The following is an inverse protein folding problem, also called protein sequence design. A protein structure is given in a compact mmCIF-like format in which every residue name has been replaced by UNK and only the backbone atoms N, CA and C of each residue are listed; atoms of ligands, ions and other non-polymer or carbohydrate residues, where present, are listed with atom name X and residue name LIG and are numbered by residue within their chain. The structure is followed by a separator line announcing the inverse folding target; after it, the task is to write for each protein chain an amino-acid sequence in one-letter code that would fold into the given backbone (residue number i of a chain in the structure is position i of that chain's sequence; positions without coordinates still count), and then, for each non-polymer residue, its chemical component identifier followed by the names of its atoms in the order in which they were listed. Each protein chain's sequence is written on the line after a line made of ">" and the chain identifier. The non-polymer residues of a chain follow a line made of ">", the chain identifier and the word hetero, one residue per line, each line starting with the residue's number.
data_IF_194140695375
#
_entry.id   IF_194140695375
#
_cell.length_a   1.000
_cell.length_b   1.000
_cell.length_c   1.000
_cell.angle_alpha   90.00
_cell.angle_beta   90.00
_cell.angle_gamma   90.00
#
_symmetry.space_group_name_H-M   'P 1'
#
loop_
_entity.id
_entity.type
_entity.pdbx_description
1 polymer ?
#
# COMPACT_ATOMS: atom_id res chain seq x y z
N UNK A 1 -56.49 60.49 11.83
CA UNK A 1 -56.52 60.11 13.12
C UNK A 1 -55.83 59.04 13.44
N UNK A 2 -54.85 59.23 14.74
CA UNK A 2 -53.81 57.78 15.35
C UNK A 2 -54.52 56.23 14.95
N UNK A 3 -54.03 55.02 14.26
CA UNK A 3 -52.86 55.02 15.54
C UNK A 3 -52.93 53.79 14.34
N UNK A 4 -51.46 52.68 14.43
CA UNK A 4 -51.02 52.44 14.98
C UNK A 4 -50.49 50.81 14.94
N UNK A 5 -48.85 50.53 14.91
CA UNK A 5 -48.39 49.40 14.51
C UNK A 5 -48.45 48.45 15.57
N UNK A 6 -48.74 46.98 14.79
CA UNK A 6 -48.42 45.36 15.68
C UNK A 6 -47.67 44.91 15.14
N UNK A 7 -46.57 44.51 15.54
CA UNK A 7 -45.42 43.45 15.19
C UNK A 7 -45.59 42.29 15.87
N UNK A 8 -46.52 41.52 14.80
CA UNK A 8 -46.40 40.03 14.82
C UNK A 8 -45.10 39.38 14.41
N UNK A 9 -44.55 38.94 15.69
CA UNK A 9 -43.55 37.90 16.15
C UNK A 9 -43.75 36.55 15.52
N UNK A 10 -43.52 35.71 14.50
CA UNK A 10 -44.14 34.51 14.24
C UNK A 10 -42.77 33.43 14.65
N UNK A 11 -42.84 32.76 15.87
CA UNK A 11 -41.64 31.54 16.33
C UNK A 11 -42.38 30.46 15.51
N UNK A 12 -41.39 30.01 14.50
CA UNK A 12 -41.91 29.15 14.19
C UNK A 12 -41.20 27.95 14.52
N UNK A 13 -42.34 27.02 15.23
CA UNK A 13 -41.45 25.78 16.10
C UNK A 13 -41.01 24.70 14.86
N UNK A 14 -39.53 24.60 14.79
CA UNK A 14 -38.95 24.11 13.93
C UNK A 14 -39.18 22.32 14.89
N UNK A 15 -39.76 21.44 14.85
CA UNK A 15 -40.01 19.73 15.29
C UNK A 15 -39.02 19.06 14.39
N UNK A 16 -38.20 18.97 15.35
CA UNK A 16 -36.85 18.16 15.42
C UNK A 16 -37.32 16.51 15.30
N UNK A 17 -37.77 16.79 13.34
CA UNK A 17 -37.40 14.99 13.55
C UNK A 17 -36.03 14.16 13.62
N UNK A 18 -36.35 13.52 15.25
CA UNK A 18 -35.30 12.37 14.90
C UNK A 18 -34.87 12.11 13.73
N UNK A 19 -34.22 11.80 13.11
CA UNK A 19 -34.11 10.67 12.25
C UNK A 19 -33.35 9.79 12.92
N UNK A 20 -33.89 8.90 12.59
CA UNK A 20 -33.51 7.32 13.40
C UNK A 20 -32.56 7.36 12.12
N UNK A 21 -31.41 6.61 12.33
CA UNK A 21 -30.22 6.31 11.94
C UNK A 21 -30.65 5.19 11.48
N UNK A 22 -30.38 5.50 9.73
CA UNK A 22 -30.62 3.93 9.14
C UNK A 22 -29.50 3.20 9.74
N UNK A 23 -30.70 2.13 10.06
CA UNK A 23 -30.10 0.48 10.44
C UNK A 23 -29.07 -0.12 8.87
N UNK A 24 -27.49 0.38 9.29
CA UNK A 24 -26.96 0.20 8.50
C UNK A 24 -26.41 -1.47 8.66
N UNK A 25 -27.46 -2.40 7.74
CA UNK A 25 -26.58 -3.91 7.71
C UNK A 25 -25.86 -3.40 6.16
N UNK A 26 -24.69 -3.81 7.09
CA UNK A 26 -23.10 -4.67 6.51
C UNK A 26 -22.67 -5.86 6.82
N UNK A 27 -21.84 -6.50 6.06
CA UNK A 27 -21.40 -6.49 4.61
C UNK A 27 -21.28 -7.25 3.62
N UNK A 28 -22.66 -7.33 2.68
CA UNK A 28 -22.29 -7.77 1.12
C UNK A 28 -21.26 -7.64 0.49
N UNK A 29 -20.48 -7.57 -0.66
CA UNK A 29 -19.21 -7.22 -1.12
C UNK A 29 -19.81 -5.92 -1.69
N UNK A 30 -19.38 -5.05 -0.72
CA UNK A 30 -19.45 -3.35 -0.99
C UNK A 30 -18.65 -2.66 -2.41
N UNK A 31 -17.61 -3.65 -2.18
CA UNK A 31 -16.75 -3.25 -3.36
C UNK A 31 -17.03 -4.12 -4.65
N UNK A 32 -18.17 -4.36 -5.02
CA UNK A 32 -18.25 -4.90 -6.36
C UNK A 32 -18.21 -3.75 -7.52
N UNK A 33 -17.89 -2.39 -7.54
CA UNK A 33 -17.43 -2.03 -8.64
C UNK A 33 -16.21 -2.10 -9.02
N UNK A 34 -15.17 -1.89 -7.75
CA UNK A 34 -14.45 -2.16 -7.94
C UNK A 34 -13.53 -3.08 -8.20
N UNK A 35 -14.39 -4.43 -8.15
CA UNK A 35 -13.79 -5.70 -8.86
C UNK A 35 -14.64 -5.74 -9.94
N UNK A 36 -15.75 -4.96 -10.71
CA UNK A 36 -16.20 -4.39 -11.84
C UNK A 36 -14.24 -3.94 -13.03
N UNK A 37 -14.57 -2.99 -12.35
CA UNK A 37 -13.03 -2.59 -13.11
C UNK A 37 -11.91 -3.21 -12.53
N UNK A 38 -11.88 -3.74 -12.27
CA UNK A 38 -10.40 -5.06 -12.50
C UNK A 38 -11.10 -6.01 -13.25
N UNK A 39 -12.09 -6.55 -13.57
CA UNK A 39 -12.57 -7.50 -14.27
C UNK A 39 -12.10 -6.55 -16.00
N UNK A 40 -12.65 -5.64 -15.90
CA UNK A 40 -12.83 -4.87 -17.52
C UNK A 40 -10.91 -4.62 -17.51
N UNK A 41 -10.48 -4.45 -16.70
CA UNK A 41 -9.09 -4.09 -16.69
C UNK A 41 -8.48 -5.27 -17.78
N UNK A 42 -8.41 -6.51 -16.44
CA UNK A 42 -8.07 -7.48 -17.03
C UNK A 42 -8.76 -8.41 -18.14
N UNK A 43 -9.99 -7.79 -18.54
CA UNK A 43 -10.50 -8.65 -19.82
C UNK A 43 -11.04 -9.78 -19.48
N UNK A 44 -11.35 -10.47 -17.99
CA UNK A 44 -11.83 -11.20 -17.41
C UNK A 44 -12.64 -11.46 -16.49
N UNK A 45 -13.64 -11.92 -16.23
CA UNK A 45 -14.10 -12.00 -15.00
C UNK A 45 -14.08 -12.81 -13.79
N UNK A 46 -13.64 -12.24 -12.85
CA UNK A 46 -13.07 -12.99 -11.43
C UNK A 46 -13.74 -13.84 -10.60
N UNK A 47 -13.28 -15.36 -10.42
CA UNK A 47 -13.84 -16.14 -9.97
C UNK A 47 -14.54 -15.50 -8.39
N UNK A 48 -16.06 -15.81 -8.20
CA UNK A 48 -16.69 -15.92 -6.93
C UNK A 48 -16.57 -16.67 -6.19
N UNK A 49 -17.03 -18.68 -6.92
CA UNK A 49 -17.42 -19.76 -6.24
C UNK A 49 -15.91 -19.86 -5.56
N UNK A 50 -16.24 -20.02 -3.67
CA UNK A 50 -15.29 -19.96 -3.47
C UNK A 50 -14.79 -21.78 -3.54
N UNK A 51 -15.23 -22.79 -3.72
CA UNK A 51 -14.40 -24.63 -4.24
C UNK A 51 -13.68 -23.74 -5.59
N UNK A 52 -13.60 -22.96 -6.48
CA UNK A 52 -13.16 -22.75 -7.83
C UNK A 52 -12.15 -21.63 -7.36
N UNK A 53 -11.56 -20.89 -6.16
CA UNK A 53 -10.67 -20.20 -6.25
C UNK A 53 -9.58 -21.03 -5.64
N UNK A 54 -8.41 -20.60 -6.21
CA UNK A 54 -7.02 -21.32 -5.91
C UNK A 54 -6.91 -21.16 -4.03
N UNK A 55 -5.94 -22.03 -3.24
CA UNK A 55 -5.62 -22.32 -2.07
C UNK A 55 -4.34 -21.10 -1.91
N UNK A 56 -3.73 -21.76 -3.06
CA UNK A 56 -2.28 -21.05 -2.70
C UNK A 56 -1.60 -20.83 -4.31
N UNK A 57 -0.83 -19.80 -4.66
CA UNK A 57 0.25 -19.30 -5.54
C UNK A 57 0.85 -18.69 -5.34
N UNK A 58 1.94 -19.12 -6.42
CA UNK A 58 3.50 -17.53 -6.07
C UNK A 58 3.60 -17.78 -7.70
N UNK A 59 3.85 -16.36 -7.85
CA UNK A 59 3.95 -15.69 -9.11
C UNK A 59 5.42 -16.31 -8.99
N UNK A 60 6.25 -16.77 -10.35
CA UNK A 60 7.49 -17.27 -11.32
C UNK A 60 8.86 -15.99 -11.03
N UNK A 61 7.91 -15.30 -11.59
CA UNK A 61 8.86 -13.88 -11.08
C UNK A 61 8.06 -13.32 -9.61
N UNK A 62 8.92 -13.25 -8.93
CA UNK A 62 8.40 -12.54 -7.73
C UNK A 62 8.60 -10.77 -7.58
N UNK A 63 8.10 -10.03 -7.71
CA UNK A 63 8.71 -8.49 -7.62
C UNK A 63 10.13 -7.91 -6.74
N UNK A 64 10.93 -7.46 -7.68
CA UNK A 64 12.13 -7.04 -6.87
C UNK A 64 11.64 -6.38 -5.54
N UNK A 65 12.82 -6.44 -4.34
CA UNK A 65 12.67 -5.09 -3.15
C UNK A 65 13.94 -4.96 -3.48
N UNK A 66 13.84 -3.62 -2.75
CA UNK A 66 14.78 -2.67 -2.29
C UNK A 66 14.52 -1.62 -1.26
N UNK A 67 15.36 -0.92 -1.28
CA UNK A 67 14.99 0.39 0.45
C UNK A 67 14.22 1.11 -0.03
N UNK A 68 13.30 1.99 0.84
CA UNK A 68 12.55 2.61 0.57
C UNK A 68 12.77 4.21 0.67
N UNK A 69 13.93 4.14 0.74
CA UNK A 69 14.50 5.62 0.47
C UNK A 69 13.69 6.70 1.26
N UNK A 70 14.11 6.90 2.34
CA UNK A 70 13.42 7.10 3.33
C UNK A 70 13.51 9.01 3.08
N UNK A 71 12.42 9.69 3.65
CA UNK A 71 12.36 10.85 3.31
C UNK A 71 13.94 11.77 4.49
N UNK A 72 13.47 11.46 5.67
CA UNK A 72 14.32 11.91 6.11
C UNK A 72 15.68 11.76 6.30
N UNK A 73 16.61 10.71 5.30
CA UNK A 73 17.81 10.99 4.59
C UNK A 73 17.78 11.72 3.37
N UNK A 74 16.72 12.40 3.01
CA UNK A 74 16.83 13.33 1.71
C UNK A 74 16.30 12.70 0.27
N UNK A 75 15.66 10.96 0.71
CA UNK A 75 15.17 10.22 -0.32
C UNK A 75 16.93 10.10 -0.96
N UNK A 76 16.68 9.50 -2.35
CA UNK A 76 17.92 9.00 -3.24
C UNK A 76 18.81 10.41 -3.32
N UNK A 77 18.80 11.21 -2.51
CA UNK A 77 20.12 12.22 -2.17
C UNK A 77 20.96 11.56 -1.16
N UNK A 78 20.81 10.24 -0.54
CA UNK A 78 21.35 9.69 0.44
C UNK A 78 22.78 9.07 -0.49
N UNK A 79 23.82 9.48 0.00
CA UNK A 79 24.96 8.54 -0.52
C UNK A 79 25.41 7.41 0.22
N UNK A 80 24.45 6.54 -0.28
CA UNK A 80 23.97 4.86 1.01
C UNK A 80 25.04 4.07 0.74
N UNK A 81 26.66 4.52 -0.52
CA UNK A 81 27.71 3.74 -0.43
C UNK A 81 28.72 4.75 -0.07
N UNK A 82 29.33 4.46 0.90
CA UNK A 82 30.49 5.22 1.47
C UNK A 82 31.51 5.89 0.56
N UNK A 83 32.07 7.26 0.25
CA UNK A 83 32.25 7.48 -0.43
C UNK A 83 32.35 7.15 -2.25
N UNK A 84 30.85 7.11 -2.18
CA UNK A 84 30.58 7.32 -3.61
C UNK A 84 29.58 8.52 -4.06
N UNK A 85 29.16 9.35 -4.84
CA UNK A 85 27.70 10.16 -5.09
C UNK A 85 26.54 9.14 -4.84
N UNK A 86 25.48 10.27 -4.20
CA UNK A 86 24.31 9.64 -4.31
C UNK A 86 23.80 9.09 -5.69
N UNK A 87 22.68 8.33 -5.84
CA UNK A 87 22.27 7.65 -7.16
C UNK A 87 21.52 9.06 -7.94
N UNK A 88 20.87 10.28 -7.39
CA UNK A 88 21.20 11.45 -7.81
C UNK A 88 22.17 12.02 -8.45
N UNK A 89 23.18 12.40 -7.83
CA UNK A 89 24.40 12.86 -7.97
C UNK A 89 24.94 11.98 -9.17
N UNK A 90 25.48 10.78 -9.40
CA UNK A 90 25.40 9.47 -10.38
C UNK A 90 24.36 9.92 -11.61
N UNK A 91 23.58 9.94 -11.47
CA UNK A 91 22.66 10.29 -12.76
C UNK A 91 22.85 11.67 -13.41
N UNK A 92 22.84 12.78 -12.70
CA UNK A 92 23.04 14.53 -12.87
C UNK A 92 24.53 13.98 -13.59
N UNK A 93 25.60 13.72 -13.33
CA UNK A 93 27.09 12.86 -13.95
C UNK A 93 27.09 12.52 -15.55
N UNK A 94 25.72 11.53 -15.40
CA UNK A 94 25.89 10.78 -16.37
C UNK A 94 25.33 10.95 -17.50
N UNK A 95 24.46 11.96 -17.42
CA UNK A 95 23.46 12.94 -18.10
C UNK A 95 23.56 14.18 -18.37
N UNK A 96 24.76 14.54 -17.90
CA UNK A 96 24.99 16.22 -17.92
C UNK A 96 24.13 17.02 -17.63
N UNK A 97 23.89 16.54 -16.47
CA UNK A 97 22.68 17.78 -15.88
C UNK A 97 23.43 18.30 -14.55
N UNK A 98 22.63 19.58 -14.17
CA UNK A 98 23.10 20.19 -12.87
C UNK A 98 22.68 19.70 -11.81
N UNK A 99 23.78 18.99 -10.99
CA UNK A 99 23.86 18.06 -9.65
C UNK A 99 23.08 18.89 -8.57
N UNK A 100 22.85 19.86 -8.27
CA UNK A 100 22.85 20.71 -7.40
C UNK A 100 21.18 20.94 -7.90
N UNK A 101 20.76 21.51 -8.28
CA UNK A 101 19.58 21.72 -9.17
C UNK A 101 18.80 20.49 -9.10
N UNK A 102 19.03 19.19 -9.64
CA UNK A 102 18.62 18.20 -9.25
C UNK A 102 18.65 17.09 -7.56
N UNK A 103 19.49 17.64 -7.07
CA UNK A 103 18.95 17.35 -5.48
C UNK A 103 17.99 18.16 -4.89
N UNK A 104 18.01 19.81 -5.58
CA UNK A 104 16.93 20.73 -4.81
C UNK A 104 15.48 19.67 -5.47
N UNK A 105 15.41 19.20 -6.66
CA UNK A 105 14.00 18.79 -7.41
C UNK A 105 13.80 17.84 -6.11
N UNK A 106 14.60 16.58 -6.19
CA UNK A 106 14.16 15.22 -5.74
C UNK A 106 14.41 15.47 -3.96
N UNK A 107 14.29 16.56 -3.32
CA UNK A 107 14.36 16.77 -1.85
C UNK A 107 13.04 17.57 -1.53
N UNK A 108 12.54 18.93 -2.78
CA UNK A 108 11.78 19.23 -2.44
C UNK A 108 10.36 18.12 -3.26
N UNK A 109 10.69 17.11 -3.13
CA UNK A 109 9.12 16.29 -3.97
C UNK A 109 8.99 15.30 -3.18
N UNK A 110 10.41 14.31 -2.68
CA UNK A 110 10.31 13.62 -1.95
C UNK A 110 11.40 13.44 -0.57
N UNK A 111 12.14 14.40 -0.53
CA UNK A 111 13.51 14.61 0.69
C UNK A 111 12.55 15.25 1.90
N UNK A 112 13.79 15.75 2.27
CA UNK A 112 13.51 16.87 3.36
C UNK A 112 12.49 18.40 3.04
N UNK A 113 12.71 18.77 2.14
CA UNK A 113 12.10 19.78 1.68
C UNK A 113 10.39 19.78 1.16
N UNK A 114 10.83 18.33 1.24
CA UNK A 114 8.68 18.09 0.42
C UNK A 114 8.07 17.95 2.07
N UNK A 115 8.65 18.16 3.47
CA UNK A 115 7.73 17.73 4.22
C UNK A 115 8.07 18.99 5.73
N UNK A 116 9.53 20.36 5.15
CA UNK A 116 9.92 20.82 6.08
C UNK A 116 9.06 22.09 7.13
N UNK A 117 7.44 22.64 5.70
CA UNK A 117 6.98 23.29 6.48
C UNK A 117 5.80 22.62 7.10
N UNK A 118 5.55 21.54 7.30
CA UNK A 118 4.38 20.41 7.91
C UNK A 118 4.67 19.28 8.94
N UNK A 119 6.06 19.76 9.04
CA UNK A 119 6.31 18.45 10.63
C UNK A 119 6.99 19.54 11.44
N UNK A 120 6.91 18.93 12.70
CA UNK A 120 7.55 19.69 14.22
C UNK A 120 9.03 19.18 13.82
N UNK A 121 9.16 20.96 14.80
CA UNK A 121 10.54 21.23 14.65
C UNK A 121 11.32 20.37 15.84
N UNK A 122 12.67 20.03 15.70
CA UNK A 122 13.30 19.41 16.52
C UNK A 122 14.85 19.61 17.36
N UNK A 123 15.59 19.26 18.51
CA UNK A 123 16.68 20.05 18.33
C UNK A 123 17.51 18.60 18.42
N UNK A 124 17.33 17.55 19.11
CA UNK A 124 17.76 16.33 19.01
C UNK A 124 16.54 15.05 19.43
N UNK A 125 15.61 15.05 19.61
CA UNK A 125 14.66 14.13 19.47
C UNK A 125 13.68 14.71 19.18
N UNK A 126 12.64 13.30 19.02
CA UNK A 126 11.08 13.83 18.14
C UNK A 126 10.55 13.37 19.82
N UNK A 127 9.28 13.77 19.83
CA UNK A 127 8.33 13.51 20.72
C UNK A 127 7.77 12.06 20.45
N UNK A 128 7.50 11.77 19.22
CA UNK A 128 7.01 10.50 18.83
C UNK A 128 8.69 9.90 18.52
N UNK A 129 8.65 8.79 19.48
CA UNK A 129 9.92 7.54 19.19
C UNK A 129 10.14 6.81 17.68
N UNK A 130 9.13 7.38 17.24
CA UNK A 130 9.26 6.40 15.45
C UNK A 130 9.92 7.52 15.07
N UNK A 131 9.69 8.80 15.42
CA UNK A 131 10.01 9.94 14.17
C UNK A 131 11.82 10.09 14.29
N UNK A 132 12.48 10.36 13.36
CA UNK A 132 13.59 10.81 12.97
C UNK A 132 13.67 12.33 13.40
N UNK A 133 14.81 12.84 14.38
CA UNK A 133 15.00 14.28 14.21
C UNK A 133 16.55 14.44 13.23
N UNK A 134 15.59 15.04 12.10
CA UNK A 134 16.67 15.02 11.06
C UNK A 134 16.90 17.17 11.30
N UNK A 135 18.18 17.34 11.18
CA UNK A 135 18.90 18.69 10.81
C UNK A 135 19.18 19.02 9.70
N UNK A 136 18.41 19.82 9.38
CA UNK A 136 19.19 20.92 8.10
C UNK A 136 19.43 22.37 8.20
N UNK A 137 19.89 22.92 7.58
CA UNK A 137 20.21 24.53 8.22
C UNK A 137 19.94 24.69 9.58
N UNK A 138 20.77 24.19 10.24
CA UNK A 138 20.45 23.98 12.04
C UNK A 138 19.27 24.16 12.58
N UNK A 139 18.09 23.75 11.65
CA UNK A 139 16.47 23.42 11.90
C UNK A 139 16.87 22.20 11.83
N UNK A 140 16.19 21.65 13.61
CA UNK A 140 15.51 19.95 13.32
C UNK A 140 14.33 19.62 12.56
N UNK A 141 13.63 18.84 11.98
CA UNK A 141 12.34 18.67 12.02
C UNK A 141 12.05 16.92 12.40
N UNK A 142 11.29 16.63 12.55
CA UNK A 142 11.06 15.18 13.07
C UNK A 142 9.93 14.39 11.67
N UNK A 143 10.00 13.57 10.96
CA UNK A 143 10.20 12.83 10.27
C UNK A 143 9.99 11.60 10.43
N UNK A 144 9.03 10.75 10.16
CA UNK A 144 8.30 9.52 10.54
C UNK A 144 9.31 8.63 9.64
N UNK A 145 9.66 7.81 10.56
CA UNK A 145 11.08 6.52 9.99
C UNK A 145 10.20 6.07 8.06
N UNK A 146 8.71 5.57 8.25
CA UNK A 146 8.00 5.10 7.27
C UNK A 146 8.18 5.82 5.69
N UNK A 147 7.96 7.22 5.94
CA UNK A 147 8.15 8.34 4.70
C UNK A 147 9.32 7.92 3.70
N UNK A 148 8.62 7.66 2.62
CA UNK A 148 9.49 7.15 1.62
C UNK A 148 9.32 7.12 0.48
N UNK A 149 9.82 6.16 -0.43
CA UNK A 149 9.53 6.01 -2.02
C UNK A 149 8.36 4.30 -1.86
N UNK A 150 8.20 4.29 -1.37
CA UNK A 150 7.17 2.46 -1.21
C UNK A 150 6.36 2.64 -2.24
N UNK A 151 5.90 3.70 -2.31
CA UNK A 151 4.43 3.54 -3.62
C UNK A 151 4.95 3.77 -4.59
N UNK A 152 6.36 3.85 -4.88
CA UNK A 152 7.18 4.37 -6.23
C UNK A 152 7.86 3.37 -6.66
N UNK A 153 8.50 2.76 -5.53
CA UNK A 153 9.04 0.87 -5.66
C UNK A 153 8.41 0.25 -5.65
N UNK A 154 6.97 -0.18 -5.06
CA UNK A 154 6.53 -1.45 -5.37
C UNK A 154 5.94 -1.70 -6.83
N UNK A 155 5.11 -0.45 -7.37
CA UNK A 155 4.91 -0.71 -8.80
C UNK A 155 5.97 -0.92 -9.87
N UNK A 156 7.61 -0.03 -9.38
CA UNK A 156 8.90 -0.52 -10.24
C UNK A 156 8.88 -2.02 -9.95
N UNK A 157 9.33 -2.64 -9.05
CA UNK A 157 9.04 -4.02 -8.59
C UNK A 157 8.42 -4.63 -9.69
N UNK A 158 7.17 -4.76 -9.58
CA UNK A 158 5.93 -5.71 -10.46
C UNK A 158 6.62 -5.28 -11.80
N UNK A 159 6.64 -4.32 -12.50
CA UNK A 159 7.08 -3.85 -13.91
C UNK A 159 8.33 -4.17 -14.39
N UNK A 160 9.23 -3.80 -13.85
CA UNK A 160 11.08 -3.38 -14.21
C UNK A 160 11.15 -4.73 -14.09
N UNK A 161 12.14 -5.50 -14.72
CA UNK A 161 13.39 -6.19 -14.81
C UNK A 161 14.11 -5.75 -13.32
N UNK A 162 14.41 -6.86 -12.35
CA UNK A 162 15.42 -6.07 -11.36
C UNK A 162 17.31 -6.06 -11.98
N UNK A 163 17.77 -4.70 -11.37
CA UNK A 163 19.34 -4.41 -11.65
C UNK A 163 19.67 -5.66 -10.97
N UNK A 164 20.93 -5.97 -11.23
CA UNK A 164 21.47 -7.47 -11.04
C UNK A 164 22.85 -7.41 -10.63
N UNK A 165 23.30 -6.14 -11.49
CA UNK A 165 24.85 -6.15 -11.56
C UNK A 165 25.02 -4.48 -11.51
N UNK A 166 26.69 -4.46 -11.39
CA UNK A 166 27.09 -2.74 -11.17
C UNK A 166 27.49 -2.50 -12.64
N UNK A 167 27.06 -1.51 -13.34
CA UNK A 167 27.05 -0.88 -14.97
C UNK A 167 27.96 0.20 -14.90
N UNK A 168 28.77 0.82 -15.97
CA UNK A 168 29.51 1.42 -15.73
C UNK A 168 29.13 2.71 -17.01
N UNK A 169 27.77 3.94 -17.09
CA UNK A 169 27.76 4.64 -18.01
C UNK A 169 28.05 5.83 -18.38
N UNK A 170 28.88 6.85 -19.31
CA UNK A 170 29.26 7.76 -19.42
C UNK A 170 30.35 8.03 -18.49
N UNK A 171 30.77 6.99 -18.15
CA UNK A 171 32.30 7.07 -16.79
C UNK A 171 31.82 7.27 -15.58
N UNK A 172 30.49 7.14 -15.35
CA UNK A 172 30.03 6.87 -14.27
C UNK A 172 29.40 5.47 -13.59
N UNK A 173 29.75 5.01 -12.56
CA UNK A 173 29.26 3.35 -12.01
C UNK A 173 28.26 3.30 -11.38
N UNK A 174 27.19 3.16 -11.73
CA UNK A 174 26.00 2.23 -10.91
C UNK A 174 25.74 1.26 -10.22
N UNK A 175 25.57 1.16 -8.99
CA UNK A 175 25.23 -0.43 -8.51
C UNK A 175 23.42 -0.38 -8.44
N UNK A 176 23.00 -1.76 -8.33
CA UNK A 176 22.06 -2.32 -8.50
C UNK A 176 21.18 -1.35 -7.81
N UNK A 177 21.48 -0.77 -6.56
CA UNK A 177 21.02 -0.12 -5.76
C UNK A 177 20.44 1.55 -6.56
N UNK A 178 21.59 2.30 -6.43
CA UNK A 178 21.00 3.11 -7.01
C UNK A 178 20.45 3.42 -8.09
N UNK A 179 20.17 2.27 -9.47
CA UNK A 179 19.29 2.29 -10.19
C UNK A 179 17.65 1.44 -9.67
N UNK A 180 17.79 0.86 -8.46
CA UNK A 180 16.74 0.90 -7.78
C UNK A 180 15.82 2.10 -7.50
N UNK A 181 16.81 3.05 -6.87
CA UNK A 181 16.16 4.20 -6.08
C UNK A 181 16.01 5.20 -7.51
N UNK A 182 16.60 5.37 -8.60
CA UNK A 182 16.37 6.34 -9.60
C UNK A 182 15.17 5.52 -10.46
N UNK A 183 14.73 4.54 -10.51
CA UNK A 183 13.62 3.65 -11.22
C UNK A 183 12.31 3.99 -10.14
N UNK A 184 12.58 3.50 -8.82
CA UNK A 184 11.77 4.36 -7.74
C UNK A 184 10.95 5.51 -7.76
N UNK A 185 12.11 6.49 -8.10
CA UNK A 185 11.86 8.14 -7.78
C UNK A 185 11.15 8.43 -9.59
N UNK A 186 11.31 7.64 -10.69
CA UNK A 186 10.42 7.89 -11.71
C UNK A 186 8.66 7.37 -11.34
N UNK A 187 8.98 5.99 -11.00
CA UNK A 187 7.40 5.70 -10.60
C UNK A 187 6.37 6.57 -9.70
N UNK A 188 7.53 7.22 -8.31
CA UNK A 188 6.29 7.63 -7.78
C UNK A 188 6.53 9.27 -8.44
N UNK A 189 6.95 9.53 -9.29
CA UNK A 189 6.64 11.03 -10.06
C UNK A 189 6.35 10.73 -11.24
N UNK A 190 5.39 9.95 -11.48
CA UNK A 190 4.51 9.27 -12.85
C UNK A 190 2.94 9.24 -11.81
N UNK A 191 2.35 9.93 -12.94
CA UNK A 191 1.20 10.07 -12.26
C UNK A 191 0.14 8.75 -13.27
N UNK A 192 0.64 7.55 -12.60
CA UNK A 192 -0.09 6.28 -13.39
C UNK A 192 -1.32 5.69 -12.66
N UNK A 193 -2.47 5.31 -13.76
CA UNK A 193 -3.37 5.24 -13.41
C UNK A 193 -3.27 3.36 -12.40
N UNK A 194 -3.97 3.60 -11.57
CA UNK A 194 -4.39 3.07 -10.39
C UNK A 194 -5.92 2.23 -9.99
N UNK A 195 -6.31 1.19 -10.15
CA UNK A 195 -7.50 0.70 -9.48
C UNK A 195 -7.03 0.30 -7.97
N UNK A 196 -7.91 0.71 -7.04
CA UNK A 196 -7.72 1.00 -5.47
C UNK A 196 -9.47 0.62 -5.28
N UNK A 197 -9.09 -0.68 -4.25
CA UNK A 197 -10.12 -1.06 -3.02
C UNK A 197 -9.96 -0.36 -1.61
N UNK A 198 -10.74 -0.22 -0.83
CA UNK A 198 -10.35 0.81 0.16
C UNK A 198 -9.87 2.22 0.13
N UNK A 199 -9.93 2.93 1.58
CA UNK A 199 -9.48 3.59 1.35
C UNK A 199 -8.41 3.91 2.32
N UNK A 200 -7.34 4.98 2.26
CA UNK A 200 -6.36 5.36 3.43
C UNK A 200 -7.19 5.37 4.79
N UNK A 201 -6.85 4.86 5.87
CA UNK A 201 -7.21 5.33 7.07
C UNK A 201 -6.09 5.53 7.64
N UNK A 202 -6.16 6.64 9.05
CA UNK A 202 -5.39 7.71 9.82
C UNK A 202 -5.21 7.54 11.00
N UNK A 203 -6.30 7.43 11.86
CA UNK A 203 -6.17 7.41 12.66
C UNK A 203 -5.55 5.87 13.72
N UNK A 204 -5.04 6.24 14.58
CA UNK A 204 -4.15 5.44 15.49
C UNK A 204 -5.28 4.43 16.17
N UNK A 205 -6.54 4.81 16.71
CA UNK A 205 -7.15 4.29 17.11
C UNK A 205 -8.69 3.36 16.63
N UNK A 206 -9.70 3.06 16.91
CA UNK A 206 -10.80 2.79 16.30
C UNK A 206 -11.71 2.06 17.22
N UNK A 207 -13.14 2.68 17.10
CA UNK A 207 -14.03 2.33 18.31
C UNK A 207 -14.83 0.91 17.71
N UNK A 208 -15.43 -0.08 18.34
CA UNK A 208 -15.99 -1.07 18.27
C UNK A 208 -17.27 -1.13 18.69
N UNK A 209 -18.07 -1.72 17.95
CA UNK A 209 -19.60 -2.48 18.10
C UNK A 209 -19.82 -2.87 19.24
N UNK A 210 -21.13 -3.49 19.22
CA UNK A 210 -21.43 -4.27 20.43
C UNK A 210 -21.31 -5.92 19.60
N UNK A 211 -20.80 -5.51 18.68
CA UNK A 211 -20.06 -6.96 18.10
C UNK A 211 -18.75 -7.31 18.18
N UNK A 212 -17.94 -6.32 18.68
CA UNK A 212 -16.57 -5.98 18.78
C UNK A 212 -16.23 -6.00 16.57
N UNK A 213 -16.86 -5.39 16.42
CA UNK A 213 -16.13 -4.81 14.97
C UNK A 213 -16.22 -3.45 15.40
N UNK A 214 -15.32 -2.88 13.90
CA UNK A 214 -15.02 -1.65 13.75
C UNK A 214 -16.28 -0.22 13.47
N UNK A 215 -16.44 0.38 13.93
CA UNK A 215 -17.42 1.21 13.51
C UNK A 215 -17.28 2.52 12.31
N UNK A 216 -16.39 2.21 11.78
CA UNK A 216 -15.21 3.45 10.84
C UNK A 216 -15.64 2.63 9.49
N UNK A 217 -16.65 3.29 8.84
CA UNK A 217 -16.90 2.40 7.52
C UNK A 217 -15.32 2.75 6.79
N UNK A 218 -14.57 3.37 6.92
CA UNK A 218 -13.26 3.29 5.88
C UNK A 218 -12.17 2.59 6.74
N UNK A 219 -12.31 1.91 8.03
CA UNK A 219 -11.38 0.68 8.48
C UNK A 219 -12.00 -0.59 7.90
N UNK A 220 -13.37 -0.83 7.36
CA UNK A 220 -13.56 -1.76 6.95
C UNK A 220 -13.89 -2.04 5.23
N UNK A 221 -13.44 -1.15 4.72
CA UNK A 221 -14.15 -0.62 3.40
C UNK A 221 -13.23 -1.52 2.33
N UNK A 222 -12.02 -2.49 2.72
CA UNK A 222 -11.31 -3.13 2.21
C UNK A 222 -12.19 -4.77 2.99
N UNK A 223 -13.45 -5.33 2.49
CA UNK A 223 -13.91 -6.40 2.85
C UNK A 223 -13.08 -7.64 2.55
N UNK A 224 -13.43 -8.43 3.93
CA UNK A 224 -12.15 -9.77 3.44
C UNK A 224 -12.43 -10.99 2.38
N UNK A 225 -13.93 -10.61 1.72
CA UNK A 225 -14.57 -11.16 0.80
C UNK A 225 -13.88 -10.44 -0.72
N UNK A 226 -13.61 -9.36 -0.70
CA UNK A 226 -13.06 -8.42 -1.74
C UNK A 226 -11.52 -9.21 -1.40
N UNK A 227 -10.82 -8.82 -0.64
CA UNK A 227 -9.74 -8.99 -0.20
C UNK A 227 -9.08 -10.85 -0.61
N UNK A 228 -10.08 -11.74 -0.10
CA UNK A 228 -10.13 -13.06 -0.62
C UNK A 228 -9.53 -13.28 -2.13
N UNK A 229 -10.92 -12.77 -2.59
CA UNK A 229 -11.41 -12.48 -4.40
C UNK A 229 -10.35 -12.39 -4.91
N UNK A 230 -9.81 -10.84 -4.71
CA UNK A 230 -9.32 -10.35 -5.67
C UNK A 230 -7.60 -11.02 -5.24
N UNK A 231 -7.01 -11.16 -4.51
CA UNK A 231 -5.51 -12.08 -3.88
C UNK A 231 -6.12 -13.57 -4.68
N UNK A 232 -6.55 -14.53 -4.77
CA UNK A 232 -6.98 -15.76 -5.09
C UNK A 232 -7.19 -15.37 -6.71
N UNK A 233 -7.71 -14.52 -7.25
CA UNK A 233 -7.71 -14.23 -8.70
C UNK A 233 -6.34 -13.76 -9.72
N UNK A 234 -6.34 -12.69 -8.71
CA UNK A 234 -5.45 -11.72 -9.26
C UNK A 234 -3.87 -12.79 -9.67
N UNK A 235 -3.43 -12.95 -8.18
CA UNK A 235 -2.05 -13.68 -8.06
C UNK A 235 -2.15 -15.23 -8.16
N UNK A 236 -3.11 -15.91 -8.30
CA UNK A 236 -3.52 -17.28 -8.48
C UNK A 236 -3.99 -17.50 -9.65
N UNK A 237 -5.19 -17.15 -10.26
CA UNK A 237 -5.26 -17.33 -11.78
C UNK A 237 -4.83 -16.59 -12.68
N UNK A 238 -4.90 -15.39 -12.33
CA UNK A 238 -4.42 -14.41 -13.59
C UNK A 238 -2.27 -14.20 -13.43
N UNK A 239 -1.92 -14.76 -12.57
CA UNK A 239 -0.65 -14.92 -12.37
C UNK A 239 0.10 -13.63 -12.73
N UNK A 240 -0.51 -12.40 -11.90
CA UNK A 240 0.02 -11.18 -11.59
C UNK A 240 0.11 -10.43 -9.79
N UNK A 241 0.67 -9.38 -9.80
CA UNK A 241 0.61 -9.04 -8.75
C UNK A 241 -0.07 -8.28 -8.51
N UNK A 242 -0.56 -7.47 -7.25
CA UNK A 242 -0.89 -6.50 -6.96
C UNK A 242 -0.06 -5.83 -5.63
N UNK A 243 -0.70 -4.22 -5.18
CA UNK A 243 -0.28 -3.78 -3.70
C UNK A 243 -1.09 -3.94 -2.97
N UNK A 244 -0.92 -3.98 -1.58
CA UNK A 244 -1.32 -3.69 -0.22
C UNK A 244 -0.45 -3.31 0.33
N UNK A 245 -1.61 -2.27 1.57
CA UNK A 245 -0.91 -1.55 2.54
C UNK A 245 -1.08 -2.42 3.26
N UNK A 246 -0.33 -3.55 4.28
CA UNK A 246 -0.86 -4.33 5.20
C UNK A 246 -1.28 -4.26 6.32
N UNK A 247 -1.73 -3.00 7.11
CA UNK A 247 -2.43 -2.34 8.07
C UNK A 247 -2.95 -1.03 8.08
N UNK A 248 -3.96 -0.98 8.30
CA UNK A 248 -4.85 0.17 8.58
C UNK A 248 -4.19 0.92 9.79
N UNK A 249 -3.70 2.01 9.52
CA UNK A 249 -3.17 2.93 10.72
C UNK A 249 -2.25 4.13 9.87
N UNK A 250 -1.88 4.48 10.75
CA UNK A 250 -0.66 5.99 10.59
C UNK A 250 0.30 5.69 9.24
N UNK A 251 0.95 4.56 9.71
CA UNK A 251 2.45 3.74 8.87
C UNK A 251 1.59 3.68 7.40
N UNK A 252 1.91 3.89 6.85
CA UNK A 252 1.55 3.15 5.22
C UNK A 252 2.92 2.39 4.82
N UNK A 253 2.75 1.15 4.42
CA UNK A 253 4.06 0.30 3.11
C UNK A 253 3.46 -0.31 2.48
N UNK A 254 3.52 0.08 1.28
CA UNK A 254 3.02 -0.51 -0.37
C UNK A 254 3.91 -1.42 -0.90
N UNK A 255 3.15 -3.05 -0.07
CA UNK A 255 3.85 -4.30 -0.42
C UNK A 255 3.40 -4.90 -1.76
N UNK A 256 4.60 -5.08 -2.43
CA UNK A 256 4.00 -5.61 -4.02
C UNK A 256 4.28 -7.02 -4.20
N UNK A 257 2.98 -7.89 -3.40
CA UNK A 257 2.96 -9.05 -3.42
C UNK A 257 3.35 -10.43 -4.68
N UNK A 258 3.68 -10.93 -3.88
CA UNK A 258 4.44 -12.33 -4.76
C UNK A 258 3.88 -13.75 -4.47
N UNK A 259 3.08 -13.97 -3.19
CA UNK A 259 2.17 -15.30 -3.27
C UNK A 259 1.60 -14.99 -2.24
N UNK A 260 0.46 -15.75 -1.98
CA UNK A 260 -0.38 -16.05 -0.96
C UNK A 260 -0.92 -17.63 -0.63
N UNK A 261 -1.11 -18.08 0.12
CA UNK A 261 -1.51 -19.22 0.91
C UNK A 261 -2.78 -18.83 1.88
N UNK A 262 -3.51 -20.01 1.73
CA UNK A 262 -4.72 -20.24 2.53
C UNK A 262 -4.05 -21.46 3.27
N UNK A 263 -4.13 -21.62 5.02
CA UNK A 263 -3.53 -22.53 5.44
C UNK A 263 -4.76 -23.27 6.16
N UNK A 264 -5.89 -22.96 6.95
CA UNK A 264 -6.85 -22.76 7.46
C UNK A 264 -8.29 -22.44 7.10
N UNK A 265 -9.15 -23.78 6.65
CA UNK A 265 -10.43 -23.16 6.35
C UNK A 265 -11.41 -24.35 7.09
N UNK A 266 -12.19 -23.76 7.50
CA UNK A 266 -12.82 -24.49 8.59
C UNK A 266 -14.45 -23.64 8.23
N UNK A 267 -15.57 -25.01 7.35
CA UNK A 267 -16.89 -24.58 7.43
C UNK A 267 -17.45 -24.74 9.04
N UNK A 268 -18.26 -23.97 8.88
CA UNK A 268 -19.28 -23.29 9.75
C UNK A 268 -20.83 -23.11 9.65
N UNK A 269 -21.90 -23.23 10.00
CA UNK A 269 -22.90 -23.39 10.43
C UNK A 269 -23.21 -21.36 10.97
N UNK A 270 -24.00 -20.56 9.88
CA UNK A 270 -24.15 -18.63 10.53
C UNK A 270 -24.15 -18.96 12.06
N UNK A 271 -25.07 -20.35 12.58
CA UNK A 271 -25.19 -19.64 14.11
C UNK A 271 -23.72 -20.54 15.36
N UNK A 272 -23.02 -21.05 14.05
CA UNK A 272 -21.74 -21.63 15.23
C UNK A 272 -20.77 -20.63 15.14
N UNK A 273 -20.86 -19.77 13.84
CA UNK A 273 -19.92 -18.60 13.48
C UNK A 273 -20.58 -17.44 14.48
N UNK A 274 -22.33 -16.86 14.38
CA UNK A 274 -22.12 -16.07 15.93
C UNK A 274 -22.18 -15.99 16.84
N UNK A 275 -22.26 -17.21 17.20
CA UNK A 275 -21.71 -17.81 18.70
C UNK A 275 -20.05 -17.79 18.58
N UNK A 276 -19.27 -18.08 17.94
CA UNK A 276 -17.75 -18.31 17.96
C UNK A 276 -17.20 -16.89 18.00
N UNK A 277 -17.92 -16.20 17.11
CA UNK A 277 -16.71 -14.86 16.91
C UNK A 277 -17.69 -13.55 17.58
N UNK A 278 -19.24 -13.83 17.43
CA UNK A 278 -19.69 -12.01 17.88
C UNK A 278 -20.95 -12.60 19.08
N UNK A 279 -20.44 -13.89 20.01
CA UNK A 279 -21.11 -14.07 21.01
C UNK A 279 -22.75 -14.05 21.03
N UNK A 280 -23.07 -13.95 19.90
CA UNK A 280 -24.94 -14.13 19.39
C UNK A 280 -25.40 -15.17 18.61
N UNK A 281 -26.51 -15.42 19.34
CA UNK A 281 -27.43 -16.85 18.89
C UNK A 281 -27.82 -16.91 17.38
N UNK A 282 -28.23 -15.73 16.69
CA UNK A 282 -27.96 -15.52 15.54
C UNK A 282 -26.91 -14.62 14.68
N UNK A 283 -26.65 -15.32 13.52
CA UNK A 283 -25.90 -14.30 12.51
C UNK A 283 -26.38 -13.23 12.09
N UNK A 284 -26.10 -11.88 12.59
CA UNK A 284 -26.80 -10.89 12.21
C UNK A 284 -26.35 -9.86 10.92
N UNK A 285 -25.29 -10.44 10.29
CA UNK A 285 -25.06 -9.65 9.55
C UNK A 285 -25.68 -9.35 7.81
N UNK A 286 -25.64 -11.18 7.15
CA UNK A 286 -26.01 -11.60 5.68
C UNK A 286 -26.96 -12.18 5.56
N UNK A 287 -28.31 -11.97 5.80
CA UNK A 287 -29.11 -13.12 5.63
C UNK A 287 -28.98 -14.13 4.60
N UNK A 288 -28.21 -13.41 3.68
CA UNK A 288 -28.28 -14.36 2.06
C UNK A 288 -26.84 -15.50 2.64
N UNK A 289 -26.16 -15.36 3.74
CA UNK A 289 -25.08 -16.28 3.89
C UNK A 289 -26.22 -17.75 4.56
N UNK A 290 -25.38 -18.48 3.55
CA UNK A 290 -26.06 -19.95 4.03
C UNK A 290 -24.90 -20.96 4.54
N UNK A 291 -23.81 -20.69 4.62
CA UNK A 291 -22.90 -20.98 4.87
C UNK A 291 -21.63 -20.47 5.39
N UNK A 292 -20.50 -20.36 6.50
CA UNK A 292 -19.53 -19.61 7.07
C UNK A 292 -18.64 -20.24 6.60
N UNK A 293 -16.91 -19.78 6.12
CA UNK A 293 -15.92 -20.48 6.25
C UNK A 293 -14.61 -19.58 6.84
N UNK A 294 -14.47 -19.97 8.10
CA UNK A 294 -13.09 -19.33 8.54
C UNK A 294 -12.20 -19.76 7.73
N UNK A 295 -11.33 -18.58 7.91
CA UNK A 295 -10.22 -18.58 6.62
C UNK A 295 -9.09 -18.31 7.51
N UNK A 296 -8.05 -18.72 7.57
CA UNK A 296 -6.66 -18.19 7.78
C UNK A 296 -5.62 -18.21 6.39
N UNK A 297 -4.81 -17.08 6.34
CA UNK A 297 -4.53 -17.11 5.10
C UNK A 297 -3.14 -15.84 5.36
N UNK A 298 -1.97 -16.05 4.80
CA UNK A 298 -0.90 -15.31 4.33
C UNK A 298 -0.84 -14.67 3.00
N UNK A 299 -0.23 -13.43 2.78
CA UNK A 299 0.04 -13.05 2.02
C UNK A 299 1.87 -12.60 2.09
N UNK A 300 2.83 -13.11 0.56
CA UNK A 300 4.22 -13.09 0.70
C UNK A 300 4.76 -11.65 -0.17
N UNK A 301 5.52 -10.94 0.15
CA UNK A 301 6.49 -10.29 -1.25
C UNK A 301 7.73 -10.31 -0.63
N UNK A 302 8.71 -10.00 -1.61
CA UNK A 302 10.06 -10.02 -1.40
C UNK A 302 10.58 -8.91 -0.16
N UNK A 303 11.83 -9.59 0.50
CA UNK A 303 12.00 -8.29 1.66
C UNK A 303 13.69 -8.59 1.61
N UNK A 304 14.14 -9.67 0.65
CA UNK A 304 15.68 -10.07 0.27
C UNK A 304 16.51 -8.42 0.60
N UNK A 305 17.44 -8.94 1.88
CA UNK A 305 18.10 -7.57 1.89
C UNK A 305 19.44 -7.27 1.01
N UNK A 306 19.45 -5.63 0.90
CA UNK A 306 20.30 -5.43 -0.25
C UNK A 306 21.56 -4.60 0.83
N UNK A 307 22.85 -4.46 0.32
CA UNK A 307 23.93 -3.89 1.10
C UNK A 307 23.75 -2.32 1.12
N UNK A 308 23.69 -1.78 2.66
CA UNK A 308 23.23 -0.43 2.65
C UNK A 308 24.21 0.31 3.34
N UNK A 309 24.89 1.09 4.14
CA UNK A 309 25.25 2.19 4.39
C UNK A 309 25.30 1.26 6.18
N UNK A 310 26.20 0.96 6.89
CA UNK A 310 26.30 -0.33 7.64
C UNK A 310 25.92 0.77 9.15
N UNK A 311 26.44 2.36 9.11
CA UNK A 311 26.27 3.48 9.95
C UNK A 311 24.42 4.14 10.15
N UNK A 312 24.02 3.56 8.98
CA UNK A 312 22.85 4.20 8.64
C UNK A 312 21.96 3.14 7.73
N UNK A 313 21.77 2.07 8.18
CA UNK A 313 20.91 1.15 7.13
C UNK A 313 19.42 2.12 6.32
N UNK A 314 19.60 2.10 5.33
CA UNK A 314 17.76 2.50 4.42
C UNK A 314 16.92 0.96 5.38
N UNK A 315 15.78 1.92 5.58
CA UNK A 315 14.89 0.75 5.90
C UNK A 315 14.41 0.06 4.88
N UNK A 316 14.59 -1.29 5.11
CA UNK A 316 13.62 -2.72 4.53
C UNK A 316 12.49 -2.96 5.30
N UNK A 317 11.39 -3.76 4.80
CA UNK A 317 10.30 -4.37 5.69
C UNK A 317 11.07 -5.77 6.33
N UNK A 318 11.07 -5.70 7.61
CA UNK A 318 11.98 -7.46 7.99
C UNK A 318 10.31 -8.29 7.67
N UNK A 319 9.07 -8.10 7.93
CA UNK A 319 8.15 -8.86 7.24
C UNK A 319 8.28 -8.94 5.67
N UNK A 320 7.96 -10.40 5.53
CA UNK A 320 8.16 -11.34 4.29
C UNK A 320 6.86 -11.48 3.64
N UNK A 321 6.16 -11.50 4.77
CA UNK A 321 4.58 -11.90 5.11
C UNK A 321 3.75 -11.11 5.72
N UNK A 322 2.34 -11.12 5.32
CA UNK A 322 1.31 -11.16 6.58
C UNK A 322 0.35 -11.93 6.74
N UNK A 323 -0.39 -12.25 7.99
CA UNK A 323 -1.41 -13.25 8.14
C UNK A 323 -2.49 -12.69 8.59
N UNK A 324 -3.80 -13.55 8.00
CA UNK A 324 -4.92 -12.89 8.34
C UNK A 324 -5.85 -13.37 8.55
N UNK A 325 -7.07 -13.41 9.72
CA UNK A 325 -8.09 -14.41 9.71
C UNK A 325 -9.57 -13.63 9.47
N UNK A 326 -10.41 -14.29 8.79
CA UNK A 326 -11.54 -13.75 8.61
C UNK A 326 -12.51 -14.57 8.25
N UNK A 327 -13.83 -14.38 8.13
CA UNK A 327 -14.98 -15.14 7.69
C UNK A 327 -15.56 -14.77 6.39
N UNK A 328 -15.88 -15.85 5.81
CA UNK A 328 -16.21 -15.79 4.27
C UNK A 328 -17.90 -16.09 4.27
N UNK A 329 -18.70 -15.27 3.71
CA UNK A 329 -20.21 -15.39 3.87
C UNK A 329 -20.11 -15.86 1.98
N UNK A 330 -20.89 -17.29 2.25
CA UNK A 330 -21.63 -17.86 1.13
C UNK A 330 -22.43 -18.12 1.25
N UNK A 331 -22.47 -18.09 -0.34
CA UNK A 331 -24.56 -18.28 -0.68
C UNK A 331 -24.57 -19.65 -0.52
N UNK A 332 -26.18 -20.14 -1.34
CA UNK A 332 -26.91 -21.21 -1.07
C UNK A 332 -26.17 -21.94 -3.09
N UNK A 333 -25.61 -20.82 -3.61
CA UNK A 333 -25.04 -21.32 -5.10
C UNK A 333 -23.29 -21.28 -5.09
N UNK A 334 -22.90 -21.02 -3.51
CA UNK A 334 -21.29 -21.53 -3.41
C UNK A 334 -20.53 -19.98 -3.86
N UNK A 335 -21.21 -19.05 -3.77
CA UNK A 335 -20.42 -17.76 -4.52
C UNK A 335 -20.34 -17.01 -3.13
N UNK A 336 -19.22 -16.72 -2.92
CA UNK A 336 -18.71 -15.40 -1.62
C UNK A 336 -19.51 -14.56 -2.29
N UNK A 337 -20.55 -13.93 -0.64
CA UNK A 337 -21.21 -12.46 -1.01
C UNK A 337 -20.46 -11.71 -0.14
N UNK A 338 -19.73 -11.92 0.68
CA UNK A 338 -19.76 -10.67 2.14
C UNK A 338 -18.67 -11.75 3.34
N UNK A 339 -18.25 -11.39 3.96
CA UNK A 339 -17.26 -11.48 5.22
C UNK A 339 -16.67 -10.41 6.00
N UNK A 340 -16.20 -10.91 7.26
CA UNK A 340 -16.14 -10.12 8.25
C UNK A 340 -14.38 -10.53 8.77
N UNK A 341 -13.73 -9.24 9.40
CA UNK A 341 -12.48 -9.95 9.68
C UNK A 341 -12.27 -10.02 11.14
N UNK A 342 -12.09 -11.32 11.70
CA UNK A 342 -12.34 -12.04 12.96
C UNK A 342 -10.37 -11.80 13.29
N UNK A 343 -10.61 -12.38 15.05
CA UNK A 343 -9.48 -12.16 16.41
C UNK A 343 -8.16 -10.89 15.70
N UNK A 344 -7.38 -11.11 15.88
CA UNK A 344 -5.97 -9.72 15.46
C UNK A 344 -6.71 -9.10 14.13
N UNK A 345 -6.96 -10.03 12.97
CA UNK A 345 -7.44 -9.18 11.61
C UNK A 345 -8.43 -8.28 12.42
N UNK A 346 -9.11 -8.32 13.40
CA UNK A 346 -9.73 -7.03 13.20
C UNK A 346 -9.10 -5.75 13.58
N UNK A 347 -8.37 -6.01 13.55
CA UNK A 347 -7.11 -4.76 13.59
C UNK A 347 -5.85 -4.91 12.86
N UNK A 348 -5.58 -5.85 12.24
CA UNK A 348 -4.36 -6.53 11.61
C UNK A 348 -4.48 -6.69 9.98
N UNK A 349 -5.48 -6.10 9.31
CA UNK A 349 -6.06 -6.49 7.97
C UNK A 349 -5.78 -5.56 6.96
N UNK A 350 -5.55 -5.72 5.46
CA UNK A 350 -4.80 -4.59 5.00
C UNK A 350 -5.82 -3.70 4.57
N UNK A 351 -5.24 -2.03 4.41
CA UNK A 351 -6.11 -0.52 4.83
C UNK A 351 -6.47 -0.69 2.90
N UNK A 352 -5.70 -0.95 2.25
CA UNK A 352 -6.17 -0.79 1.13
C UNK A 352 -5.12 -1.81 -0.07
N UNK A 353 -5.69 -2.03 -1.07
CA UNK A 353 -4.88 -2.63 -2.22
C UNK A 353 -5.35 -2.22 -3.58
N UNK A 354 -4.29 -2.23 -4.57
CA UNK A 354 -4.65 -1.76 -5.49
C UNK A 354 -3.54 -2.71 -6.84
N UNK A 355 -4.45 -2.29 -7.79
CA UNK A 355 -3.42 -2.77 -8.87
C UNK A 355 -3.26 -1.67 -10.25
N UNK A 356 -1.59 -1.30 -10.39
CA UNK A 356 -1.20 -0.79 -11.15
C UNK A 356 -1.42 -0.75 -12.91
N UNK A 357 -2.17 0.35 -13.37
CA UNK A 357 -2.54 0.12 -14.94
C UNK A 357 -1.45 -0.16 -15.90
N UNK A 358 -0.45 0.35 -15.87
CA UNK A 358 0.34 0.59 -16.73
C UNK A 358 1.69 1.01 -16.22
N UNK A 359 2.91 0.74 -17.33
CA UNK A 359 4.14 1.58 -17.29
C UNK A 359 4.06 3.04 -17.33
N UNK A 360 5.05 3.85 -16.61
CA UNK A 360 4.95 5.51 -17.05
C UNK A 360 5.40 5.08 -18.61
N UNK A 361 5.01 6.21 -19.40
CA UNK A 361 4.79 6.89 -20.77
C UNK A 361 6.72 6.71 -20.97
N UNK A 362 6.39 6.10 -22.13
CA UNK A 362 7.93 5.49 -22.33
C UNK A 362 8.68 6.88 -22.47
N UNK A 363 8.53 8.17 -23.18
CA UNK A 363 9.09 9.93 -23.32
C UNK A 363 8.86 10.67 -21.77
N UNK A 364 7.87 9.83 -20.48
CA UNK A 364 8.32 10.42 -19.66
C UNK A 364 9.51 10.77 -18.91
N UNK A 365 9.22 12.20 -18.86
CA UNK A 365 10.31 12.99 -18.04
C UNK A 365 9.72 13.59 -16.57
N UNK A 366 10.10 13.12 -15.42
CA UNK A 366 9.26 13.37 -14.00
C UNK A 366 9.42 15.36 -13.80
N UNK A 367 8.69 15.77 -12.94
CA UNK A 367 8.76 17.11 -12.70
C UNK A 367 10.17 17.33 -12.00
N UNK A 368 10.43 16.14 -11.17
CA UNK A 368 12.09 16.02 -10.74
C UNK A 368 13.08 16.24 -12.06
N UNK A 369 12.66 15.86 -12.69
CA UNK A 369 13.71 16.04 -14.16
C UNK A 369 14.75 15.01 -14.24
N UNK A 370 13.90 13.35 -13.76
CA UNK A 370 14.52 11.98 -14.29
C UNK A 370 13.68 11.66 -15.75
N UNK A 371 14.28 11.22 -16.47
CA UNK A 371 13.94 10.60 -17.58
C UNK A 371 13.60 8.94 -17.58
N UNK A 372 12.95 8.65 -17.74
CA UNK A 372 12.06 7.21 -17.41
C UNK A 372 13.13 6.16 -18.79
N UNK A 373 12.94 6.58 -19.92
CA UNK A 373 14.14 6.17 -21.41
C UNK A 373 15.34 6.06 -20.53
N UNK A 374 16.06 6.91 -19.87
CA UNK A 374 17.39 7.36 -19.68
C UNK A 374 17.70 5.88 -18.18
N UNK A 375 16.66 6.08 -17.39
CA UNK A 375 16.50 5.09 -16.26
C UNK A 375 16.08 3.60 -17.05
N UNK A 376 15.72 3.59 -17.43
CA UNK A 376 15.18 2.35 -17.76
C UNK A 376 16.69 1.65 -18.56
N UNK A 377 17.50 2.54 -19.69
CA UNK A 377 18.60 2.13 -20.24
C UNK A 377 19.64 1.45 -19.27
N UNK A 378 19.82 2.14 -17.94
CA UNK A 378 20.72 1.98 -17.25
C UNK A 378 20.10 0.31 -16.56
N UNK A 379 18.86 0.30 -16.23
CA UNK A 379 18.45 -0.76 -15.73
C UNK A 379 18.18 -2.00 -16.89
N UNK A 380 17.89 -1.79 -18.13
CA UNK A 380 18.30 -2.77 -18.90
C UNK A 380 19.96 -3.07 -19.23
N UNK A 381 21.10 -2.44 -18.93
CA UNK A 381 22.09 -3.04 -18.88
C UNK A 381 22.44 -3.95 -18.09
N UNK A 382 21.82 -3.35 -16.56
CA UNK A 382 22.06 -3.80 -15.16
C UNK A 382 21.11 -5.52 -14.99
N UNK A 383 20.37 -5.53 -15.80
CA UNK A 383 19.81 -6.84 -15.38
C UNK A 383 20.02 -7.56 -16.34
N UNK A 384 21.15 -7.31 -17.67
CA UNK A 384 21.66 -8.20 -18.91
C UNK A 384 22.72 -8.69 -18.10
N UNK A 385 23.36 -8.51 -17.19
CA UNK A 385 24.36 -9.09 -16.72
C UNK A 385 24.31 -10.56 -16.74
N UNK A 386 25.30 -11.45 -17.33
CA UNK A 386 25.09 -13.12 -17.29
C UNK A 386 25.44 -13.24 -15.56
N UNK A 387 24.20 -14.22 -15.33
CA UNK A 387 24.07 -14.72 -13.55
C UNK A 387 25.16 -14.98 -13.11
N UNK A 388 26.28 -13.91 -12.27
CA UNK A 388 27.30 -14.36 -11.45
C UNK A 388 26.39 -14.81 -9.96
N UNK A 389 25.70 -15.45 -10.07
CA UNK A 389 25.05 -16.52 -9.09
C UNK A 389 26.02 -16.79 -8.21
N UNK A 390 26.70 -16.27 -7.64
CA UNK A 390 28.00 -17.24 -6.43
C UNK A 390 26.65 -17.42 -5.12
N UNK A 391 26.04 -18.26 -4.97
CA UNK A 391 24.95 -18.55 -3.78
C UNK A 391 26.65 -18.67 -3.15
N UNK A 392 26.61 -17.88 -2.24
CA UNK A 392 27.39 -18.60 -0.74
C UNK A 392 26.28 -18.93 -0.14
N UNK A 393 26.87 -20.32 0.38
CA UNK A 393 25.67 -21.35 1.04
C UNK A 393 25.69 -20.75 2.25
#
# INVERSE_FOLDING_TARGET
>A
MRTGSIVSSAIALFVLRVHGAPERKLEALTEGDTLTKMEEFFGVKLERKFNDLPTSARLEKAPWNGPIWETYADSINYPWKANQPSPTEKYAMAFGLNATELKYNVSAAFGLYSVSDSKPACSSSCKDEEDVCTNRNGMGICIPRWFGLSQGLAPAAIFEKEPLCPITFNNVEFYPNDIKGLISAVYAGANSSKIFGGKRYHDKEVSLDQYGRPTEANYRDVTPAFFHIAVANIIGKLKRSLIIDRFPGHTVWNQALSAFEVYEQKTMTPEEAAKSFFNTDKYPFNDQATQIIYVVSSVFWNNTPFPTDEFRPLIQDEDFYATYSYILEITAAGDICGGEWVNKSIHAHADYLYVVKEKPAADLVTSVGFSYANVLKLLEMSAACPNTIQIAN
#
